data_IF_526894609845
#
_entry.id   IF_526894609845
#
_cell.length_a   1.000
_cell.length_b   1.000
_cell.length_c   1.000
_cell.angle_alpha   90.00
_cell.angle_beta   90.00
_cell.angle_gamma   90.00
#
_symmetry.space_group_name_H-M   'P 1'
#
loop_
_entity.id
_entity.type
_entity.pdbx_description
1 polymer ?
#
# COMPACT_ATOMS: atom_id res chain seq x y z
N UNK A 1 13.95 -3.59 -10.49
CA UNK A 1 13.37 -3.93 -9.40
C UNK A 1 11.41 -3.61 -9.59
N UNK A 2 10.86 -4.90 -9.47
CA UNK A 2 9.43 -4.55 -9.60
C UNK A 2 8.45 -4.18 -8.40
N UNK A 3 7.47 -3.09 -9.06
CA UNK A 3 7.01 -3.34 -7.73
C UNK A 3 5.31 -4.24 -7.58
N UNK A 4 5.45 -4.44 -6.49
CA UNK A 4 4.57 -5.18 -6.12
C UNK A 4 3.21 -5.13 -5.36
N UNK A 5 1.94 -6.27 -4.96
CA UNK A 5 1.28 -5.47 -4.03
C UNK A 5 1.88 -5.42 -2.54
N UNK A 6 1.06 -4.97 -1.83
CA UNK A 6 1.22 -4.47 -1.01
C UNK A 6 0.99 -5.56 0.21
N UNK A 7 2.48 -6.31 1.20
CA UNK A 7 2.22 -7.77 1.75
C UNK A 7 2.83 -9.16 0.64
N UNK A 8 2.98 -8.55 -0.65
CA UNK A 8 3.46 -9.50 -1.51
C UNK A 8 5.41 -9.65 -1.61
N UNK A 9 5.84 -8.18 -1.16
CA UNK A 9 7.48 -7.78 -1.29
C UNK A 9 7.73 -8.96 0.38
N UNK A 10 9.37 -7.85 -0.02
CA UNK A 10 10.11 -8.05 1.49
C UNK A 10 10.22 -7.11 2.46
N UNK A 11 8.70 -6.05 2.57
CA UNK A 11 9.19 -5.06 3.23
C UNK A 11 8.23 -5.65 4.62
N UNK A 12 9.23 -5.34 5.52
CA UNK A 12 8.40 -5.98 7.25
C UNK A 12 7.88 -4.74 7.62
N UNK A 13 6.37 -4.78 7.03
CA UNK A 13 5.28 -3.83 7.72
C UNK A 13 4.99 -3.54 8.84
N UNK A 14 5.09 -4.87 10.07
CA UNK A 14 4.83 -4.26 11.12
C UNK A 14 6.52 -4.05 12.21
N UNK A 15 7.44 -3.71 11.52
CA UNK A 15 8.69 -3.23 12.19
C UNK A 15 8.67 -1.78 11.43
N UNK A 16 8.23 -1.66 10.04
CA UNK A 16 7.95 0.33 9.25
C UNK A 16 7.26 0.88 10.53
N UNK A 17 6.36 0.44 10.94
CA UNK A 17 5.25 1.00 11.84
C UNK A 17 6.26 1.20 13.19
N UNK A 18 7.28 0.22 14.05
CA UNK A 18 7.48 0.67 15.15
C UNK A 18 8.45 1.44 15.10
N UNK A 19 9.10 1.32 13.72
CA UNK A 19 10.59 2.86 13.66
C UNK A 19 9.38 4.25 13.18
N UNK A 20 8.53 4.38 12.42
CA UNK A 20 7.65 5.40 12.38
C UNK A 20 7.09 5.79 14.23
N UNK A 21 6.88 5.14 14.76
CA UNK A 21 6.36 5.43 16.01
C UNK A 21 7.34 5.74 17.12
N UNK A 22 8.70 5.29 16.67
CA UNK A 22 9.63 5.70 17.62
C UNK A 22 10.33 7.08 16.99
N UNK A 23 10.06 7.55 16.25
CA UNK A 23 10.26 9.18 15.49
C UNK A 23 9.31 9.64 15.99
N UNK A 24 7.94 9.36 16.36
CA UNK A 24 6.81 10.16 16.67
C UNK A 24 6.15 11.03 15.46
N UNK A 25 6.41 10.02 14.29
CA UNK A 25 5.69 10.13 13.17
C UNK A 25 3.85 10.14 13.08
N UNK A 26 3.21 11.24 13.12
CA UNK A 26 2.03 11.57 12.86
C UNK A 26 1.13 12.24 11.47
N UNK A 27 2.12 12.11 10.94
CA UNK A 27 1.52 12.06 9.57
C UNK A 27 0.57 11.25 8.87
N UNK A 28 -0.08 11.78 7.51
CA UNK A 28 -0.78 10.83 6.53
C UNK A 28 0.58 9.50 5.78
N UNK A 29 -0.52 8.74 5.69
CA UNK A 29 0.19 7.69 4.89
C UNK A 29 -0.37 7.21 4.11
N UNK A 30 0.21 7.24 2.67
CA UNK A 30 -0.48 6.50 1.43
C UNK A 30 0.05 5.21 0.50
N UNK A 31 -0.54 4.46 -0.17
CA UNK A 31 -0.13 3.63 -0.87
C UNK A 31 -0.21 3.93 -2.30
N UNK A 32 1.14 3.79 -2.69
CA UNK A 32 1.25 3.96 -4.10
C UNK A 32 1.17 2.63 -4.89
N UNK A 33 -0.12 2.25 -5.72
CA UNK A 33 0.02 0.96 -6.27
C UNK A 33 0.49 1.10 -8.09
N UNK A 34 1.58 1.16 -7.72
CA UNK A 34 2.27 1.14 -8.90
C UNK A 34 3.06 0.19 -9.27
N UNK A 35 2.69 -1.44 -9.39
CA UNK A 35 2.20 -2.36 -9.91
C UNK A 35 1.50 -2.53 -11.16
N UNK A 36 1.45 -3.60 -11.72
CA UNK A 36 0.41 -3.58 -13.07
C UNK A 36 -1.04 -3.42 -12.18
N UNK A 37 -1.86 -2.31 -12.06
CA UNK A 37 -2.89 -2.75 -11.94
C UNK A 37 -3.73 -1.44 -12.10
N UNK A 38 -3.87 -1.32 -13.50
CA UNK A 38 -4.81 -0.31 -14.32
C UNK A 38 -4.36 1.15 -14.75
N UNK A 39 -2.54 0.90 -15.00
CA UNK A 39 -1.81 2.15 -15.97
C UNK A 39 -1.37 2.77 -14.62
N UNK A 40 -1.53 2.96 -13.80
CA UNK A 40 0.11 3.93 -12.96
C UNK A 40 1.10 3.63 -12.82
N UNK A 41 1.23 1.85 -13.10
CA UNK A 41 2.75 1.69 -13.22
C UNK A 41 3.19 2.37 -14.90
N UNK A 42 2.74 2.78 -15.35
CA UNK A 42 3.58 3.52 -16.90
C UNK A 42 2.52 4.44 -17.08
N UNK A 43 2.21 5.65 -16.00
CA UNK A 43 1.72 6.81 -16.21
C UNK A 43 0.69 7.25 -17.54
N UNK A 44 -0.35 6.39 -17.25
CA UNK A 44 -1.49 6.42 -17.72
C UNK A 44 -2.57 7.42 -17.11
N UNK A 45 -3.20 8.54 -18.20
CA UNK A 45 -4.10 9.11 -17.46
C UNK A 45 -5.55 8.59 -17.29
N UNK A 46 -5.62 7.08 -18.01
CA UNK A 46 -7.17 6.23 -17.75
C UNK A 46 -6.62 5.36 -17.55
N UNK A 47 -7.40 4.24 -16.76
CA UNK A 47 -7.64 2.81 -16.02
C UNK A 47 -7.56 2.17 -17.59
N UNK A 48 -6.49 1.10 -17.51
CA UNK A 48 -6.26 0.48 -18.37
C UNK A 48 -7.28 -1.04 -18.03
N UNK A 49 -7.87 -1.10 -16.84
CA UNK A 49 -8.68 -2.21 -16.30
C UNK A 49 -9.74 -1.49 -16.11
N UNK A 50 -11.18 -2.41 -15.90
CA UNK A 50 -12.19 -1.81 -15.17
C UNK A 50 -12.06 -1.72 -13.72
N UNK A 51 -12.80 -0.61 -13.69
CA UNK A 51 -12.68 0.35 -12.32
C UNK A 51 -12.61 -0.72 -10.89
N UNK A 52 -13.54 -1.28 -11.23
CA UNK A 52 -13.98 -2.65 -9.71
C UNK A 52 -13.05 -3.18 -9.54
N UNK A 53 -11.73 -3.74 -10.86
CA UNK A 53 -10.70 -4.95 -10.31
C UNK A 53 -9.49 -3.40 -9.61
N UNK A 54 -9.48 -2.28 -10.18
CA UNK A 54 -8.29 -1.20 -9.57
C UNK A 54 -8.53 -1.02 -8.34
N UNK A 55 -9.98 -1.19 -7.92
CA UNK A 55 -10.46 -0.30 -6.63
C UNK A 55 -10.16 -1.79 -5.62
N UNK A 56 -10.66 -3.17 -6.07
CA UNK A 56 -10.66 -3.94 -5.29
C UNK A 56 -8.90 -4.51 -4.74
N UNK A 57 -8.32 -4.33 -5.88
CA UNK A 57 -6.73 -4.14 -5.60
C UNK A 57 -5.89 -3.53 -4.92
N UNK A 58 -6.38 -1.82 -5.03
CA UNK A 58 -6.16 -1.13 -3.94
C UNK A 58 -6.66 -1.41 -2.50
N UNK A 59 -8.21 -1.95 -2.33
CA UNK A 59 -9.19 -2.10 -0.97
C UNK A 59 -7.79 -3.62 -0.38
N UNK A 60 -7.92 -4.57 -1.20
CA UNK A 60 -6.90 -5.61 -0.58
C UNK A 60 -5.24 -5.24 -0.09
N UNK A 61 -4.70 -4.22 -0.53
CA UNK A 61 -3.51 -3.50 -0.30
C UNK A 61 -3.70 -2.59 1.42
N UNK A 62 -4.72 -1.65 1.10
CA UNK A 62 -5.09 -0.93 2.32
C UNK A 62 -5.95 -1.87 3.44
N UNK A 63 -6.17 -3.32 3.49
CA UNK A 63 -6.51 -4.45 4.31
C UNK A 63 -5.43 -4.73 4.62
N UNK A 64 -4.66 -5.01 4.06
CA UNK A 64 -2.91 -5.38 4.72
C UNK A 64 -2.35 -5.16 5.36
N UNK A 65 -2.35 -3.37 5.06
CA UNK A 65 -1.74 -2.34 5.99
C UNK A 65 -1.91 -2.03 7.42
N UNK A 66 -3.69 -2.42 6.69
CA UNK A 66 -4.29 -2.08 8.68
C UNK A 66 -4.35 -3.69 9.45
N UNK A 67 -4.14 -4.93 8.66
CA UNK A 67 -3.99 -5.64 8.97
C UNK A 67 -2.24 -5.86 10.37
N UNK A 68 -1.56 -5.27 9.60
CA UNK A 68 -0.18 -5.78 9.78
C UNK A 68 0.08 -4.06 10.63
N UNK A 69 -0.54 -3.13 10.91
CA UNK A 69 -0.11 -2.40 12.04
C UNK A 69 -1.33 -2.01 13.06
N UNK A 70 -1.86 -2.97 12.72
CA UNK A 70 -3.15 -3.01 14.25
C UNK A 70 -2.95 -2.78 15.42
N UNK A 71 -1.73 -3.73 15.87
CA UNK A 71 -1.23 -3.42 17.19
C UNK A 71 0.13 -2.63 17.09
N UNK A 72 -0.12 -1.72 16.12
CA UNK A 72 1.13 -1.09 16.64
C UNK A 72 1.06 0.49 16.87
N UNK A 73 -0.53 1.14 17.39
CA UNK A 73 -1.44 2.32 17.52
C UNK A 73 -1.08 3.30 16.42
N UNK A 74 -0.46 2.47 15.53
CA UNK A 74 -0.57 3.69 14.14
C UNK A 74 -2.00 3.84 13.53
N UNK A 75 -2.77 2.85 12.95
CA UNK A 75 -3.87 2.39 12.50
C UNK A 75 -5.13 2.08 13.29
#
# INVERSE_FOLDING_TARGET
>A
MKYTPLGEGNVNLPLLAQVLKEIGFAGPTEIQAEYPNGGADSAQDKLTLPREVVLGAMKRDLETLKKAWANTGLV
#
